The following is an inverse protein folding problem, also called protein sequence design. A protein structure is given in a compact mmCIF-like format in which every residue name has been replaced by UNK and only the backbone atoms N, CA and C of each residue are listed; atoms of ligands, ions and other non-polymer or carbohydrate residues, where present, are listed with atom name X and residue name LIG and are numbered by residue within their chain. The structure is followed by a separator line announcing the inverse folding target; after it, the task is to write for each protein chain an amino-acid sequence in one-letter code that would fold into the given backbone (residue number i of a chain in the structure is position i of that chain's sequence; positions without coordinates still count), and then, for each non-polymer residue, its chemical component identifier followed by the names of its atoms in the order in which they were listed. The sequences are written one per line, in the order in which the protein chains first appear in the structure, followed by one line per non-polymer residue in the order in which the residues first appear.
data_IF_893764523076
#
_entry.id   IF_893764523076
#
_cell.length_a   1.000
_cell.length_b   1.000
_cell.length_c   1.000
_cell.angle_alpha   90.00
_cell.angle_beta   90.00
_cell.angle_gamma   90.00
#
_symmetry.space_group_name_H-M   'P 1'
#
loop_
_entity.id
_entity.type
_entity.pdbx_description
1 polymer ?
#
# COMPACT_ATOMS: atom_id res chain seq x y z
N UNK A 1 7.43 -40.30 -8.08
CA UNK A 1 7.30 -41.23 -7.59
C UNK A 1 7.20 -40.85 -5.70
N UNK A 2 8.77 -40.66 -5.13
CA UNK A 2 8.71 -40.27 -4.03
C UNK A 2 7.36 -38.96 -3.28
N UNK A 3 7.17 -37.99 -3.96
CA UNK A 3 6.69 -36.78 -2.98
C UNK A 3 4.89 -37.18 -3.18
N UNK A 4 4.34 -38.43 -4.30
CA UNK A 4 3.23 -38.86 -4.20
C UNK A 4 3.08 -40.17 -3.04
N UNK A 5 3.85 -40.58 -2.43
CA UNK A 5 3.42 -41.47 -1.33
C UNK A 5 3.93 -40.32 -0.35
N UNK A 6 4.43 -39.59 0.43
CA UNK A 6 4.89 -38.34 1.25
C UNK A 6 3.69 -37.73 1.29
N UNK A 7 2.28 -37.36 0.32
CA UNK A 7 1.04 -37.19 0.41
C UNK A 7 0.44 -37.98 0.93
N UNK A 8 0.23 -39.25 0.80
CA UNK A 8 -0.50 -40.34 0.79
C UNK A 8 -0.26 -40.33 2.56
N UNK A 9 -1.74 -40.54 3.24
CA UNK A 9 -1.26 -39.92 4.69
C UNK A 9 -1.33 -38.83 6.10
N UNK A 10 -0.80 -37.76 4.96
CA UNK A 10 -0.67 -36.38 5.71
C UNK A 10 -2.04 -35.68 5.69
N UNK A 11 -3.09 -35.88 4.78
CA UNK A 11 -4.10 -35.56 5.16
C UNK A 11 -5.49 -35.74 6.04
N UNK A 12 -5.00 -36.13 6.95
CA UNK A 12 -5.99 -36.32 8.53
C UNK A 12 -4.76 -35.56 9.30
N UNK A 13 -3.31 -36.14 9.16
CA UNK A 13 -2.89 -35.60 10.49
C UNK A 13 -2.04 -34.23 10.01
N UNK A 14 -1.86 -33.83 9.43
CA UNK A 14 -1.78 -31.98 9.13
C UNK A 14 -1.81 -31.86 7.68
N UNK A 15 -3.43 -30.91 7.90
CA UNK A 15 -3.98 -30.49 6.52
C UNK A 15 -2.66 -29.40 5.96
N UNK A 16 -2.49 -28.50 6.95
CA UNK A 16 -1.29 -27.16 6.04
C UNK A 16 -0.07 -27.90 5.15
N UNK A 17 0.57 -29.15 5.84
CA UNK A 17 1.59 -29.92 5.40
C UNK A 17 1.07 -30.47 3.97
N UNK A 18 0.13 -30.62 3.61
CA UNK A 18 -0.44 -31.73 2.93
C UNK A 18 -1.02 -30.84 1.51
N UNK A 19 -1.22 -29.59 2.09
CA UNK A 19 -1.65 -28.85 0.97
C UNK A 19 -0.47 -28.16 0.61
N UNK A 20 0.58 -27.86 1.30
CA UNK A 20 2.10 -27.38 0.62
C UNK A 20 2.51 -28.39 -0.62
N UNK A 21 2.27 -29.50 0.11
CA UNK A 21 3.23 -30.55 -0.75
C UNK A 21 2.20 -30.63 -2.41
N UNK A 22 1.05 -30.76 -2.16
CA UNK A 22 -0.01 -30.64 -3.26
C UNK A 22 0.49 -30.00 -4.00
N UNK A 23 0.61 -28.58 -3.78
CA UNK A 23 0.38 -26.92 -4.04
C UNK A 23 2.06 -27.17 -5.22
N UNK A 24 3.03 -27.45 -4.39
CA UNK A 24 3.90 -27.71 -5.03
C UNK A 24 4.55 -28.93 -5.97
N UNK A 25 3.69 -29.51 -6.29
CA UNK A 25 3.47 -30.93 -7.12
C UNK A 25 2.79 -30.91 -8.19
N UNK A 26 1.67 -29.35 -8.39
CA UNK A 26 0.91 -29.54 -9.17
C UNK A 26 1.67 -28.05 -9.65
N UNK A 27 2.30 -27.23 -8.60
CA UNK A 27 3.37 -25.80 -9.40
C UNK A 27 4.29 -26.10 -10.37
N UNK A 28 5.17 -27.64 -9.79
CA UNK A 28 6.05 -28.10 -10.79
C UNK A 28 5.53 -28.50 -12.11
N UNK A 29 4.19 -28.97 -12.27
CA UNK A 29 3.88 -29.64 -13.38
C UNK A 29 3.54 -28.44 -14.59
N UNK A 30 2.94 -27.23 -14.26
CA UNK A 30 2.88 -26.05 -14.60
C UNK A 30 4.02 -25.36 -15.55
N UNK A 31 4.33 -25.38 -17.16
CA UNK A 31 5.41 -25.63 -17.88
C UNK A 31 6.36 -24.47 -17.66
N UNK A 32 7.36 -25.15 -17.86
CA UNK A 32 8.97 -24.48 -17.87
C UNK A 32 8.66 -23.33 -19.48
N UNK A 33 7.86 -22.98 -19.10
CA UNK A 33 8.25 -21.44 -20.14
C UNK A 33 9.35 -20.85 -19.62
N UNK A 34 10.30 -21.56 -20.49
CA UNK A 34 11.71 -20.05 -20.63
C UNK A 34 11.48 -18.78 -20.18
N UNK A 35 11.54 -18.41 -18.64
CA UNK A 35 11.22 -17.09 -18.93
C UNK A 35 12.65 -16.45 -19.49
N UNK A 36 12.95 -15.98 -20.39
CA UNK A 36 13.76 -14.88 -21.03
C UNK A 36 13.47 -13.49 -20.37
N UNK A 37 14.13 -13.07 -19.48
CA UNK A 37 14.04 -11.68 -18.99
C UNK A 37 14.24 -10.89 -20.32
N UNK A 38 13.22 -10.47 -19.88
CA UNK A 38 12.17 -8.95 -20.53
C UNK A 38 14.18 -8.06 -21.09
N UNK A 39 14.27 -7.41 -22.19
CA UNK A 39 15.37 -6.57 -22.34
C UNK A 39 14.74 -4.98 -21.29
N UNK A 40 15.64 -4.88 -21.11
CA UNK A 40 15.30 -2.97 -20.45
C UNK A 40 14.61 -2.20 -20.89
N UNK A 41 14.83 -1.68 -21.98
CA UNK A 41 13.73 -0.54 -22.74
C UNK A 41 12.48 -1.41 -22.78
N UNK A 42 12.48 -3.06 -22.88
CA UNK A 42 11.21 -3.52 -22.59
C UNK A 42 10.67 -3.06 -21.67
N UNK A 43 10.53 -3.47 -20.50
CA UNK A 43 10.76 -2.99 -18.96
C UNK A 43 10.16 -1.70 -18.51
N UNK A 44 10.71 -0.62 -19.14
CA UNK A 44 10.11 1.01 -19.40
C UNK A 44 9.44 1.04 -20.19
N UNK A 45 8.89 0.66 -21.49
CA UNK A 45 7.89 0.56 -22.05
C UNK A 45 6.89 -0.09 -21.85
N UNK A 46 6.83 -1.16 -20.95
CA UNK A 46 5.55 -1.97 -20.18
C UNK A 46 5.24 -1.13 -19.09
N UNK A 47 6.27 -0.40 -18.36
CA UNK A 47 6.01 0.33 -17.53
C UNK A 47 5.03 1.74 -17.46
N UNK A 48 5.68 2.21 -18.83
CA UNK A 48 4.94 3.74 -19.71
C UNK A 48 3.44 3.60 -19.68
N UNK A 49 3.46 1.90 -20.32
CA UNK A 49 2.12 1.80 -20.25
C UNK A 49 0.87 1.25 -19.48
N UNK A 50 1.37 0.68 -18.22
CA UNK A 50 0.66 0.34 -17.00
C UNK A 50 0.45 1.63 -16.70
N UNK A 51 1.49 2.69 -16.56
CA UNK A 51 1.02 4.02 -16.14
C UNK A 51 0.26 4.96 -16.87
N UNK A 52 0.21 5.05 -17.94
CA UNK A 52 -0.68 5.31 -18.47
C UNK A 52 -2.28 4.71 -18.26
N UNK A 53 -2.13 3.48 -18.06
CA UNK A 53 -3.54 2.83 -18.09
C UNK A 53 -4.28 2.78 -16.55
N UNK A 54 -3.05 3.01 -15.65
CA UNK A 54 -3.84 3.45 -14.50
C UNK A 54 -3.95 5.08 -14.34
N UNK A 55 -3.59 5.75 -15.03
CA UNK A 55 -3.86 6.84 -14.89
C UNK A 55 -5.29 7.09 -15.60
N UNK A 56 -5.64 6.90 -16.42
CA UNK A 56 -6.65 6.92 -17.33
C UNK A 56 -8.30 7.37 -17.00
N UNK A 57 -8.54 6.52 -15.87
CA UNK A 57 -9.90 6.72 -14.94
C UNK A 57 -9.61 7.86 -14.37
N UNK A 58 -8.65 8.48 -13.84
CA UNK A 58 -8.16 9.94 -13.38
C UNK A 58 -8.54 10.91 -13.97
N UNK A 59 -8.14 10.78 -15.45
CA UNK A 59 -7.96 12.07 -16.20
C UNK A 59 -9.51 12.16 -16.40
N UNK A 60 -10.40 10.61 -17.14
CA UNK A 60 -11.58 10.91 -17.58
C UNK A 60 -12.71 11.59 -16.36
N UNK A 61 -13.07 11.10 -15.14
CA UNK A 61 -13.49 11.33 -13.70
C UNK A 61 -13.47 12.84 -14.00
N UNK A 62 -14.57 13.65 -14.43
CA UNK A 62 -14.97 14.92 -13.39
C UNK A 62 -15.27 14.67 -11.98
N UNK A 63 -14.80 14.94 -10.81
CA UNK A 63 -15.10 15.20 -9.23
C UNK A 63 -16.39 15.76 -9.27
N UNK A 64 -17.23 15.07 -9.29
CA UNK A 64 -18.57 16.23 -8.74
C UNK A 64 -18.31 17.04 -7.56
N UNK A 65 -18.78 18.61 -7.60
CA UNK A 65 -18.55 19.44 -6.94
C UNK A 65 -19.35 18.66 -5.42
N UNK A 66 -18.56 18.91 -4.22
CA UNK A 66 -18.97 18.24 -3.24
C UNK A 66 -20.41 19.07 -2.77
N UNK A 67 -21.29 19.07 -2.14
CA UNK A 67 -22.61 19.75 -1.70
C UNK A 67 -22.95 20.78 -0.71
N UNK A 68 -22.11 21.61 -0.89
CA UNK A 68 -21.74 22.50 0.14
C UNK A 68 -22.91 23.15 1.00
N UNK A 69 -24.27 22.76 0.83
CA UNK A 69 -25.53 22.90 1.74
C UNK A 69 -25.79 22.03 2.48
N UNK A 70 -24.73 20.87 2.55
CA UNK A 70 -25.49 19.66 3.49
C UNK A 70 -24.13 20.04 4.60
N UNK A 71 -23.11 20.19 4.15
CA UNK A 71 -21.88 20.10 5.07
C UNK A 71 -21.52 21.76 5.32
N UNK A 72 -22.68 23.05 4.94
CA UNK A 72 -22.16 24.23 5.97
C UNK A 72 -22.03 24.28 7.40
N UNK A 73 -23.24 23.33 8.34
CA UNK A 73 -22.98 23.54 9.28
C UNK A 73 -21.97 22.89 10.23
N UNK A 74 -21.58 22.01 9.41
CA UNK A 74 -20.13 20.98 9.69
C UNK A 74 -18.75 22.09 9.56
N UNK A 75 -19.16 23.58 8.12
CA UNK A 75 -18.06 24.39 8.56
C UNK A 75 -17.57 25.36 9.27
N UNK A 76 -18.16 25.29 10.37
CA UNK A 76 -18.10 26.25 11.68
C UNK A 76 -16.80 26.36 11.48
N UNK A 77 -16.26 27.69 11.51
CA UNK A 77 -14.89 28.04 11.73
C UNK A 77 -14.35 27.15 13.53
N UNK A 78 -13.77 26.02 13.20
CA UNK A 78 -13.28 25.45 14.35
C UNK A 78 -11.77 25.19 13.78
N UNK A 79 -11.43 25.79 14.77
CA UNK A 79 -9.59 25.67 14.98
C UNK A 79 -9.37 24.36 14.11
N UNK A 80 -8.47 23.80 13.35
CA UNK A 80 -8.42 22.46 13.27
C UNK A 80 -7.41 21.76 14.30
N UNK A 81 -8.48 20.37 15.12
CA UNK A 81 -7.95 20.39 16.47
C UNK A 81 -6.44 19.54 15.91
N UNK A 82 -5.65 19.72 16.85
CA UNK A 82 -4.05 19.36 17.10
C UNK A 82 -3.92 18.28 17.53
N UNK A 83 -3.31 17.42 17.09
CA UNK A 83 -3.06 15.73 17.75
C UNK A 83 -1.77 16.16 19.21
N UNK A 84 -2.52 15.91 20.13
CA UNK A 84 -0.95 15.48 21.02
C UNK A 84 0.29 14.79 20.59
N UNK A 85 1.84 14.93 21.08
CA UNK A 85 2.57 14.43 21.05
C UNK A 85 2.18 13.24 21.11
N UNK A 86 1.79 13.34 22.48
CA UNK A 86 1.59 11.60 22.88
C UNK A 86 0.66 10.51 21.95
N UNK A 87 -0.64 11.10 21.41
CA UNK A 87 -1.46 10.98 20.20
C UNK A 87 -0.67 9.99 19.29
N UNK A 88 0.22 10.90 18.72
CA UNK A 88 1.09 10.38 17.19
C UNK A 88 1.72 9.30 18.12
N UNK A 89 2.82 9.96 19.11
CA UNK A 89 3.80 8.57 19.52
C UNK A 89 2.80 7.66 19.52
N UNK A 90 1.68 6.99 19.94
CA UNK A 90 1.02 6.05 20.70
C UNK A 90 0.97 5.58 18.56
N UNK A 91 0.54 6.48 17.69
CA UNK A 91 -0.16 5.87 16.40
C UNK A 91 1.62 5.26 16.01
N UNK A 92 2.82 5.86 16.21
CA UNK A 92 3.93 5.51 15.40
C UNK A 92 4.44 4.12 16.49
N UNK A 93 3.65 3.88 17.71
CA UNK A 93 4.46 2.58 18.26
C UNK A 93 3.18 1.53 17.66
N UNK A 94 2.04 1.44 17.55
CA UNK A 94 0.88 0.90 16.76
C UNK A 94 1.28 1.10 15.23
N UNK A 95 2.05 1.40 14.62
CA UNK A 95 3.03 0.78 13.09
C UNK A 95 2.25 -0.52 12.71
N UNK A 96 2.26 -1.08 11.84
CA UNK A 96 2.57 -2.52 11.56
C UNK A 96 4.27 -2.37 10.87
N UNK A 97 5.29 -3.11 11.06
CA UNK A 97 6.24 -3.07 11.32
C UNK A 97 6.85 -4.07 9.54
N UNK A 98 5.86 -4.83 9.20
CA UNK A 98 6.04 -5.34 7.99
C UNK A 98 5.46 -5.20 6.61
N UNK A 99 4.83 -3.86 7.16
CA UNK A 99 4.43 -2.59 5.74
C UNK A 99 5.43 -2.46 5.12
N UNK A 100 4.92 -2.61 3.77
CA UNK A 100 6.04 -2.00 2.55
C UNK A 100 7.07 -0.43 2.99
N UNK A 101 7.83 -0.35 2.65
CA UNK A 101 8.18 1.11 2.40
C UNK A 101 8.05 2.08 1.14
N UNK A 102 7.66 3.46 1.70
CA UNK A 102 7.54 4.42 0.51
C UNK A 102 8.79 4.90 -0.17
N UNK A 103 8.24 5.36 -1.38
CA UNK A 103 9.00 6.53 -1.97
C UNK A 103 10.49 6.97 -1.11
N UNK A 104 9.93 7.73 0.12
CA UNK A 104 11.19 7.80 1.36
C UNK A 104 12.40 6.89 1.87
N UNK A 105 12.11 5.77 1.49
CA UNK A 105 12.96 4.88 2.21
C UNK A 105 12.68 4.34 3.87
N UNK A 106 11.52 4.97 4.36
CA UNK A 106 11.69 4.81 5.85
C UNK A 106 10.54 3.76 6.06
N UNK A 107 11.07 2.57 6.67
CA UNK A 107 10.40 1.36 6.79
C UNK A 107 9.39 1.56 8.20
N UNK A 108 8.43 1.12 8.06
CA UNK A 108 7.58 1.31 9.02
C UNK A 108 8.24 0.58 10.78
N UNK A 109 8.95 0.04 10.53
CA UNK A 109 9.81 -0.93 11.69
C UNK A 109 10.74 -0.07 12.44
N UNK A 110 11.07 1.55 12.05
CA UNK A 110 12.06 2.73 11.63
C UNK A 110 11.49 3.46 12.79
N UNK A 111 10.15 4.18 12.23
CA UNK A 111 9.30 4.54 12.83
C UNK A 111 8.92 4.56 14.36
N UNK A 112 8.28 2.84 14.24
CA UNK A 112 7.82 2.15 15.57
C UNK A 112 9.09 2.14 17.17
N UNK A 113 10.48 1.98 16.08
CA UNK A 113 11.31 1.63 16.60
C UNK A 113 11.86 2.82 17.91
N UNK A 114 11.86 3.96 17.03
CA UNK A 114 12.02 5.45 17.66
C UNK A 114 11.34 6.93 17.60
N UNK A 115 10.20 5.82 17.82
CA UNK A 115 8.62 6.74 18.56
C UNK A 115 9.10 7.50 19.37
N UNK A 116 9.81 7.30 20.42
CA UNK A 116 9.83 8.89 21.21
C UNK A 116 10.60 9.65 20.86
N UNK A 117 11.61 9.72 19.98
CA UNK A 117 12.76 10.64 19.81
C UNK A 117 11.97 11.32 17.88
N UNK A 118 11.60 10.17 17.55
CA UNK A 118 10.58 10.91 15.81
C UNK A 118 9.46 11.47 16.64
N UNK A 119 8.40 11.04 17.37
CA UNK A 119 7.89 11.67 17.46
C UNK A 119 7.75 13.40 17.40
N UNK A 120 8.05 14.39 18.26
CA UNK A 120 8.31 15.44 18.02
C UNK A 120 8.46 16.20 16.94
N UNK A 121 9.67 15.69 16.19
CA UNK A 121 9.63 16.10 14.71
C UNK A 121 8.77 15.78 14.24
N UNK A 122 8.12 14.64 13.98
CA UNK A 122 6.85 14.35 13.14
C UNK A 122 5.20 15.08 13.50
N UNK A 123 5.46 15.59 14.85
CA UNK A 123 4.46 15.74 15.01
C UNK A 123 4.63 17.90 14.67
N UNK A 124 5.35 18.39 14.64
CA UNK A 124 5.56 19.50 14.07
C UNK A 124 5.03 19.35 12.59
N UNK A 125 5.57 18.29 11.67
CA UNK A 125 5.50 18.24 10.01
C UNK A 125 3.81 17.79 10.10
N UNK A 126 3.04 17.28 10.92
CA UNK A 126 1.79 16.62 10.85
C UNK A 126 1.17 18.24 11.17
N UNK A 127 0.73 18.76 12.51
CA UNK A 127 0.31 20.14 12.81
C UNK A 127 0.58 21.18 11.63
N UNK A 128 1.90 21.03 11.43
CA UNK A 128 1.99 21.94 10.03
C UNK A 128 0.91 21.80 8.82
N UNK A 129 0.86 20.79 8.64
CA UNK A 129 -0.19 20.42 7.09
C UNK A 129 -1.20 20.44 8.01
N UNK A 130 -1.62 20.37 9.27
CA UNK A 130 -2.93 20.83 9.54
C UNK A 130 -3.58 21.72 9.55
N UNK A 131 -2.42 22.95 10.36
CA UNK A 131 -2.80 24.31 10.52
C UNK A 131 -2.52 24.99 9.01
N UNK A 132 -1.82 24.19 8.04
CA UNK A 132 -1.85 25.26 6.66
C UNK A 132 -2.71 24.72 5.92
N UNK A 133 -3.69 23.62 6.03
CA UNK A 133 -4.20 22.65 5.72
C UNK A 133 -4.20 22.16 4.25
N UNK A 134 -2.63 21.86 4.25
CA UNK A 134 -1.88 21.54 3.08
C UNK A 134 -0.78 20.62 3.31
N UNK A 135 -1.34 19.24 2.76
CA UNK A 135 -0.74 18.15 2.52
C UNK A 135 0.68 17.93 2.28
N UNK A 136 1.93 17.29 3.03
CA UNK A 136 3.07 17.05 2.65
C UNK A 136 3.30 16.80 0.84
N UNK A 137 3.86 17.68 0.01
CA UNK A 137 4.52 16.78 -1.14
C UNK A 137 5.06 15.51 -1.18
N UNK A 138 6.06 15.51 -0.31
CA UNK A 138 6.98 14.54 -0.24
C UNK A 138 5.81 12.84 -0.11
N UNK A 139 4.72 13.22 0.86
CA UNK A 139 3.73 12.55 1.13
C UNK A 139 2.99 11.95 -0.12
N UNK A 140 3.07 12.91 -0.89
CA UNK A 140 1.63 12.73 -2.03
C UNK A 140 2.54 11.70 -3.03
N UNK A 141 3.80 11.02 -3.32
CA UNK A 141 4.39 10.35 -4.22
C UNK A 141 4.39 8.92 -3.69
N UNK A 142 3.75 8.02 -4.84
CA UNK A 142 3.54 6.52 -3.96
C UNK A 142 4.61 5.62 -5.00
N UNK A 143 4.97 4.50 -4.30
CA UNK A 143 5.34 3.63 -5.44
C UNK A 143 4.30 2.85 -5.92
N UNK A 144 4.36 2.40 -7.37
CA UNK A 144 2.94 1.95 -7.58
C UNK A 144 3.86 0.48 -8.20
N UNK A 145 2.69 -0.68 -7.87
CA UNK A 145 3.06 -1.69 -7.90
C UNK A 145 1.74 -2.43 -8.37
N UNK A 146 2.23 -2.92 -9.79
CA UNK A 146 1.15 -3.91 -10.67
C UNK A 146 0.76 -5.18 -10.13
N UNK A 147 -0.24 -5.51 -9.69
CA UNK A 147 -0.54 -6.53 -9.27
C UNK A 147 -1.29 -7.74 -10.30
N UNK A 148 -1.41 -8.63 -10.64
CA UNK A 148 -1.87 -9.26 -11.47
C UNK A 148 -3.43 -10.02 -11.16
N UNK A 149 -4.83 -9.09 -11.33
CA UNK A 149 -6.28 -9.79 -11.33
C UNK A 149 -6.30 -11.51 -11.54
N UNK A 150 -5.34 -11.78 -12.68
CA UNK A 150 -5.87 -13.37 -12.92
C UNK A 150 -4.12 -13.79 -13.27
N UNK A 151 -4.57 -15.06 -13.49
CA UNK A 151 -3.05 -15.61 -13.95
C UNK A 151 -3.61 -16.85 -14.65
N UNK A 152 -2.55 -16.83 -15.91
CA UNK A 152 -1.41 -15.62 -16.47
C UNK A 152 -1.96 -14.85 -16.69
N UNK A 153 -1.51 -13.10 -16.55
CA UNK A 153 -2.43 -11.77 -16.95
C UNK A 153 -2.11 -11.82 -18.85
N UNK A 154 -2.99 -11.71 -19.40
CA UNK A 154 -3.01 -11.56 -20.70
C UNK A 154 -3.25 -10.05 -21.24
N UNK A 155 -3.90 -8.97 -20.69
CA UNK A 155 -4.22 -7.81 -20.88
C UNK A 155 -3.54 -7.00 -19.86
N UNK A 156 -2.50 -6.34 -20.52
CA UNK A 156 -1.66 -5.28 -19.73
C UNK A 156 -2.97 -3.92 -19.15
N UNK A 157 -3.62 -3.91 -19.71
CA UNK A 157 -4.53 -2.82 -19.30
C UNK A 157 -5.85 -3.27 -18.36
N UNK A 158 -6.34 -4.22 -18.38
CA UNK A 158 -7.19 -4.83 -17.58
C UNK A 158 -7.09 -5.86 -16.50
N UNK A 159 -6.23 -6.55 -16.74
CA UNK A 159 -5.84 -7.89 -15.94
C UNK A 159 -4.56 -7.62 -14.66
N UNK A 160 -4.46 -5.75 -14.37
CA UNK A 160 -3.88 -5.26 -13.74
C UNK A 160 -4.33 -5.07 -12.60
N UNK A 161 -4.43 -4.79 -11.14
CA UNK A 161 -4.76 -3.80 -10.59
C UNK A 161 -3.57 -2.87 -9.79
N UNK A 162 -3.46 -1.54 -9.79
CA UNK A 162 -2.76 -0.39 -9.38
C UNK A 162 -2.66 -1.23 -7.86
N UNK A 163 -1.27 -1.08 -6.98
CA UNK A 163 -1.23 -1.01 -5.29
C UNK A 163 -0.17 0.18 -5.12
N UNK A 164 -0.97 1.28 -4.64
CA UNK A 164 -0.14 2.70 -4.04
C UNK A 164 0.32 2.89 -3.07
N UNK A 165 1.84 2.19 -2.69
CA UNK A 165 2.85 2.17 -1.35
C UNK A 165 3.13 3.71 -1.20
N UNK A 166 2.76 4.29 -0.34
CA UNK A 166 2.83 5.46 0.42
C UNK A 166 4.30 5.76 1.59
N UNK A 167 4.53 6.82 1.76
CA UNK A 167 5.67 7.01 2.99
C UNK A 167 4.67 6.75 4.06
N UNK A 168 5.61 5.90 4.91
CA UNK A 168 4.80 5.72 6.35
C UNK A 168 4.22 6.65 6.69
N UNK A 169 4.52 7.96 6.87
CA UNK A 169 4.31 9.31 7.43
C UNK A 169 3.23 9.65 6.64
N UNK A 170 2.56 9.13 5.45
CA UNK A 170 1.49 9.71 4.73
C UNK A 170 0.08 8.95 5.71
N UNK A 171 0.13 7.72 5.81
CA UNK A 171 -0.67 7.04 6.58
C UNK A 171 -0.59 7.15 8.05
N UNK A 172 0.58 7.73 8.65
CA UNK A 172 -0.06 8.71 10.12
C UNK A 172 -0.55 9.77 10.14
N UNK A 173 -0.31 10.50 9.02
CA UNK A 173 -1.60 11.80 8.91
C UNK A 173 -3.28 11.35 8.68
N UNK A 174 -3.28 10.61 7.96
CA UNK A 174 -4.44 10.39 7.82
C UNK A 174 -5.20 9.47 8.72
N UNK A 175 -4.58 8.97 9.87
CA UNK A 175 -5.03 8.18 11.16
C UNK A 175 -5.34 8.98 11.99
N UNK A 176 -4.41 10.17 12.13
CA UNK A 176 -4.70 10.92 13.05
C UNK A 176 -5.37 12.08 12.68
N UNK A 177 -6.21 11.99 11.64
CA UNK A 177 -7.05 12.54 11.26
C UNK A 177 -8.29 12.06 11.36
N UNK A 178 -8.24 11.08 11.29
CA UNK A 178 -9.42 9.98 11.64
C UNK A 178 -9.65 10.30 12.90
N UNK A 179 -9.08 10.32 13.99
CA UNK A 179 -8.82 10.45 15.37
C UNK A 179 -9.48 11.65 15.83
N UNK A 180 -9.01 12.81 14.83
CA UNK A 180 -9.34 13.97 15.63
C UNK A 180 -11.03 14.24 14.77
N UNK A 181 -11.66 14.00 13.69
CA UNK A 181 -12.93 13.78 13.46
C UNK A 181 -13.71 12.89 14.07
#
# INVERSE_FOLDING_TARGET
MYYKSKAEGSHQSNPGKWYKTIFKLAAATDDQQSLSSPDHANLVEIADRLQRSFIKPWLEIQPNPPRLQAVEHLLKDNHPLRPSIGQLKTVLKHLNPRKATGSDNIPAWCLKRYAEELAPVVHDIVVASIVQCKYPTSYKHAIISPIPKIRPPTDLDSDFRQVSVLPQLANVIEKLQLQLN
#
